data_IF_420859679475
#
_entry.id   IF_420859679475
#
_cell.length_a   1.000
_cell.length_b   1.000
_cell.length_c   1.000
_cell.angle_alpha   90.00
_cell.angle_beta   90.00
_cell.angle_gamma   90.00
#
_symmetry.space_group_name_H-M   'P 1'
#
loop_
_entity.id
_entity.type
_entity.pdbx_description
1 polymer ?
#
# COMPACT_ATOMS: atom_id res chain seq x y z
N UNK A 1 -10.35 -18.38 -3.76
CA UNK A 1 -9.59 -18.36 -2.51
C UNK A 1 -8.02 -18.11 -3.04
N UNK A 2 -7.06 -17.33 -2.87
CA UNK A 2 -5.69 -17.91 -3.05
C UNK A 2 -5.02 -18.07 -2.31
N UNK A 3 -4.75 -19.51 -1.35
CA UNK A 3 -4.50 -19.40 -0.14
C UNK A 3 -2.92 -19.15 -0.19
N UNK A 4 -2.33 -18.17 -0.21
CA UNK A 4 -1.30 -17.81 -0.30
C UNK A 4 -0.15 -18.29 1.48
N UNK A 5 0.51 -18.88 0.93
CA UNK A 5 1.09 -19.04 2.38
C UNK A 5 2.00 -17.77 3.33
N UNK A 6 1.85 -17.76 4.42
CA UNK A 6 1.88 -16.21 5.32
C UNK A 6 3.72 -16.12 5.31
N UNK A 7 3.97 -15.13 4.56
CA UNK A 7 5.21 -14.66 3.87
C UNK A 7 5.92 -14.40 5.30
N UNK A 8 7.23 -15.33 4.94
CA UNK A 8 8.15 -15.36 6.28
C UNK A 8 9.05 -14.49 5.55
N UNK A 9 9.63 -13.73 6.60
CA UNK A 9 10.70 -12.68 6.90
C UNK A 9 11.38 -12.43 5.53
N UNK A 10 12.27 -12.95 4.64
CA UNK A 10 12.81 -12.89 3.38
C UNK A 10 12.35 -12.54 2.73
N UNK A 11 10.87 -13.06 2.11
CA UNK A 11 9.25 -12.31 1.49
C UNK A 11 9.01 -10.89 1.83
N UNK A 12 8.64 -10.83 2.85
CA UNK A 12 8.69 -9.46 3.40
C UNK A 12 9.46 -8.72 3.10
N UNK A 13 10.83 -8.55 3.13
CA UNK A 13 11.99 -7.90 2.60
C UNK A 13 12.10 -7.58 1.81
N UNK A 14 11.82 -8.74 0.55
CA UNK A 14 11.86 -8.67 -0.77
C UNK A 14 10.72 -7.66 -1.14
N UNK A 15 9.56 -7.88 -1.13
CA UNK A 15 8.49 -6.66 -1.12
C UNK A 15 8.74 -5.39 -0.25
N UNK A 16 9.37 -5.12 0.81
CA UNK A 16 9.85 -3.84 1.32
C UNK A 16 10.47 -3.38 0.32
N UNK A 17 11.65 -3.61 -0.21
CA UNK A 17 12.93 -3.35 -1.18
C UNK A 17 12.42 -2.59 -2.25
N UNK A 18 11.05 -3.92 -3.06
CA UNK A 18 10.37 -3.41 -4.27
C UNK A 18 9.41 -1.87 -3.67
N UNK A 19 8.93 -1.97 -2.89
CA UNK A 19 7.73 -0.92 -2.48
C UNK A 19 8.84 0.52 -2.07
N UNK A 20 10.31 0.38 -1.72
CA UNK A 20 10.84 1.43 -1.45
C UNK A 20 11.21 2.19 -2.85
N UNK A 21 11.83 1.09 -3.36
CA UNK A 21 11.95 1.56 -5.00
C UNK A 21 10.89 2.15 -5.54
N UNK A 22 9.66 1.78 -6.04
CA UNK A 22 8.53 1.88 -6.31
C UNK A 22 8.35 3.55 -6.09
N UNK A 23 8.28 4.30 -7.49
CA UNK A 23 8.61 5.65 -7.46
C UNK A 23 6.91 6.22 -7.33
N UNK A 24 6.39 5.55 -7.90
CA UNK A 24 4.42 5.37 -7.87
C UNK A 24 3.92 4.12 -7.84
N UNK A 25 2.85 4.10 -6.96
CA UNK A 25 1.87 2.90 -7.25
C UNK A 25 0.53 3.34 -8.19
N UNK A 26 0.26 2.60 -8.78
CA UNK A 26 -1.17 2.63 -9.78
C UNK A 26 -1.81 1.28 -9.23
N UNK A 27 -2.95 1.46 -8.67
CA UNK A 27 -3.72 1.28 -8.40
C UNK A 27 -5.18 1.15 -8.25
N UNK A 28 -6.10 -0.26 -8.38
CA UNK A 28 -7.31 0.08 -8.53
C UNK A 28 -8.29 0.30 -7.05
N UNK A 29 -9.74 0.79 -7.20
CA UNK A 29 -10.13 1.06 -5.91
C UNK A 29 -9.60 -0.04 -4.72
N UNK A 30 -10.13 -1.57 -5.03
CA UNK A 30 -10.23 -2.64 -4.18
C UNK A 30 -8.60 -2.34 -3.31
N UNK A 31 -7.45 -2.71 -4.14
CA UNK A 31 -6.44 -2.49 -3.88
C UNK A 31 -6.33 -1.42 -2.96
N UNK A 32 -6.31 -0.28 -3.62
CA UNK A 32 -6.04 0.58 -2.38
C UNK A 32 -6.38 0.99 -1.14
N UNK A 33 -8.32 0.63 -0.95
CA UNK A 33 -8.90 0.08 -0.15
C UNK A 33 -8.33 -0.58 0.63
N UNK A 34 -7.64 -1.90 0.39
CA UNK A 34 -6.97 -2.81 1.40
C UNK A 34 -5.24 -2.32 1.53
N UNK A 35 -4.57 -1.32 0.94
CA UNK A 35 -3.40 -1.14 1.43
C UNK A 35 -3.71 -0.37 2.34
N UNK A 36 -5.00 0.22 2.49
CA UNK A 36 -4.80 1.45 3.55
C UNK A 36 -4.77 0.57 5.18
N UNK A 37 -4.72 -0.70 5.32
CA UNK A 37 -3.86 -1.02 6.37
C UNK A 37 -2.76 -0.49 6.78
N UNK A 38 -2.17 -0.14 5.98
CA UNK A 38 -0.77 0.41 6.61
C UNK A 38 -0.48 1.77 6.70
N UNK A 39 -1.62 2.28 6.34
CA UNK A 39 -1.75 4.05 7.03
C UNK A 39 -1.67 4.29 7.96
N UNK A 40 -2.09 3.44 8.87
CA UNK A 40 -2.50 3.66 10.57
C UNK A 40 -1.31 3.54 11.50
N UNK A 41 -0.84 4.62 11.91
CA UNK A 41 0.18 4.73 12.83
C UNK A 41 0.28 4.36 13.66
N UNK A 42 -0.82 3.87 14.75
CA UNK A 42 -1.45 3.26 15.90
C UNK A 42 -1.16 2.24 15.84
N UNK A 43 -1.06 1.13 14.30
CA UNK A 43 -1.19 -0.47 14.34
C UNK A 43 0.53 -0.72 14.09
N UNK A 44 1.82 0.49 14.43
CA UNK A 44 2.76 0.74 14.52
C UNK A 44 3.34 0.38 15.41
N UNK A 45 2.65 0.47 16.61
CA UNK A 45 2.52 -0.43 18.10
C UNK A 45 2.82 -1.47 18.69
N UNK A 46 2.59 -2.46 17.85
CA UNK A 46 2.05 -3.85 17.91
C UNK A 46 3.20 -4.47 16.64
N UNK A 47 3.19 -3.97 15.77
CA UNK A 47 4.45 -4.89 14.36
C UNK A 47 5.19 -4.99 14.22
N UNK A 48 5.73 -5.90 13.40
CA UNK A 48 6.84 -6.25 13.66
C UNK A 48 7.89 -5.55 12.75
N UNK A 49 8.86 -5.27 12.67
CA UNK A 49 9.74 -4.67 12.07
C UNK A 49 10.07 -4.06 10.55
N UNK A 50 9.57 -5.86 10.17
CA UNK A 50 9.71 -5.72 9.02
C UNK A 50 8.17 -5.24 8.18
N UNK A 51 7.19 -5.18 9.45
CA UNK A 51 5.92 -4.93 8.82
C UNK A 51 5.92 -3.33 8.91
N UNK A 52 6.30 -2.59 9.69
CA UNK A 52 6.67 -0.71 9.94
C UNK A 52 7.70 -0.49 8.57
N UNK A 53 8.76 -1.41 7.97
CA UNK A 53 8.93 -0.87 7.26
C UNK A 53 8.26 -1.07 5.68
N UNK A 54 7.81 -1.96 5.73
CA UNK A 54 6.14 -1.91 4.66
C UNK A 54 5.23 -0.85 4.48
N UNK A 55 5.35 -0.54 6.16
CA UNK A 55 4.08 0.83 6.29
C UNK A 55 4.44 2.49 5.64
N UNK A 56 6.02 2.52 6.37
CA UNK A 56 6.73 3.70 5.65
C UNK A 56 7.10 3.61 4.78
N UNK A 57 7.20 2.96 3.68
CA UNK A 57 7.70 2.98 2.15
C UNK A 57 6.31 3.00 1.44
N UNK A 58 5.30 2.45 2.04
CA UNK A 58 3.75 2.24 1.38
C UNK A 58 3.62 4.02 1.28
N UNK A 59 3.40 4.45 3.08
CA UNK A 59 3.00 6.19 3.07
C UNK A 59 3.79 6.43 2.12
N UNK A 60 4.84 6.77 2.14
CA UNK A 60 6.12 7.47 1.56
C UNK A 60 5.82 7.84 0.02
N UNK A 61 5.67 6.94 -0.80
CA UNK A 61 5.53 6.24 -2.12
C UNK A 61 4.04 7.31 -2.60
N UNK A 62 3.95 8.04 -3.81
CA UNK A 62 2.77 8.56 -3.88
C UNK A 62 1.78 7.19 -4.68
N UNK A 63 0.59 7.47 -4.53
CA UNK A 63 -0.55 7.06 -4.93
C UNK A 63 -1.24 7.46 -6.34
N UNK A 64 -1.25 7.09 -7.37
CA UNK A 64 -2.36 6.87 -8.47
C UNK A 64 -3.50 5.77 -8.73
N UNK A 65 -5.10 6.27 -8.00
CA UNK A 65 -5.89 5.66 -7.40
C UNK A 65 -6.89 5.31 -9.05
N UNK A 66 -6.87 4.73 -9.80
CA UNK A 66 -8.10 4.15 -10.14
C UNK A 66 -9.48 4.20 -9.97
N UNK A 67 -10.39 5.07 -10.01
CA UNK A 67 -11.75 4.50 -9.68
C UNK A 67 -13.08 5.34 -10.14
N UNK A 68 -14.62 4.67 -10.40
CA UNK A 68 -15.14 5.56 -11.11
C UNK A 68 -16.44 5.83 -9.38
N UNK A 69 -16.26 5.28 -8.39
CA UNK A 69 -16.92 5.15 -7.20
C UNK A 69 -16.45 6.14 -6.31
N UNK A 70 -15.06 5.68 -5.58
CA UNK A 70 -14.45 6.58 -4.72
C UNK A 70 -14.60 7.74 -4.73
N UNK A 71 -14.97 8.69 -3.68
CA UNK A 71 -15.22 10.08 -3.86
C UNK A 71 -14.08 10.92 -3.29
N UNK A 72 -12.90 10.04 -2.51
CA UNK A 72 -12.08 10.78 -1.73
C UNK A 72 -11.07 9.68 -1.94
N UNK A 73 -9.74 10.43 -1.82
CA UNK A 73 -8.51 9.72 -1.20
C UNK A 73 -7.44 10.09 0.05
N UNK A 74 -6.33 9.79 0.34
CA UNK A 74 -5.79 9.99 1.55
C UNK A 74 -4.78 10.96 0.84
N UNK A 75 -4.28 12.09 1.37
CA UNK A 75 -2.80 12.98 1.45
C UNK A 75 -2.37 12.73 0.50
N UNK A 76 -1.31 11.18 0.81
CA UNK A 76 -0.26 10.91 -0.97
C UNK A 76 -0.80 10.09 -1.71
N UNK A 77 -2.38 10.54 -1.85
CA UNK A 77 -2.82 10.15 -3.32
C UNK A 77 -3.99 10.43 -4.33
N UNK A 78 -3.92 10.18 -5.63
CA UNK A 78 -4.73 11.38 -6.16
C UNK A 78 -5.97 10.43 -7.16
N UNK A 79 -6.88 10.52 -7.22
CA UNK A 79 -7.62 9.95 -7.88
C UNK A 79 -7.87 10.20 -9.09
N UNK A 80 -8.71 9.37 -10.21
CA UNK A 80 -8.57 9.45 -11.28
C UNK A 80 -10.00 8.74 -11.36
N UNK A 81 -10.97 9.36 -12.20
CA UNK A 81 -12.21 9.31 -12.44
C UNK A 81 -12.70 8.51 -13.73
N UNK A 82 -11.72 8.57 -15.02
CA UNK A 82 -11.71 8.42 -16.58
C UNK A 82 -11.06 7.68 -16.75
N UNK A 83 -10.65 7.77 -17.92
CA UNK A 83 -9.42 7.34 -18.96
C UNK A 83 -8.18 8.54 -19.53
N UNK A 84 -7.41 8.26 -19.06
CA UNK A 84 -6.17 9.14 -19.17
C UNK A 84 -6.00 9.33 -21.22
#
# INVERSE_FOLDING_TARGET
>A
DIDLPVPEEELHQHFNDEMRRTSIALCGRRMYETMRFWDSPEREIAAEEVERDFAHAWRETPKIVFSTTLQEVGSNARLVKGDV
#
